data_IF_785555444378
#
_entry.id   IF_785555444378
#
_cell.length_a   1.000
_cell.length_b   1.000
_cell.length_c   1.000
_cell.angle_alpha   90.00
_cell.angle_beta   90.00
_cell.angle_gamma   90.00
#
_symmetry.space_group_name_H-M   'P 1'
#
loop_
_entity.id
_entity.type
_entity.pdbx_description
1 polymer ?
#
# COMPACT_ATOMS: atom_id res chain seq x y z
N UNK A 1 -18.56 -57.72 -51.15
CA UNK A 1 -17.09 -58.56 -51.38
C UNK A 1 -16.12 -58.39 -50.56
N UNK A 2 -16.02 -59.77 -50.10
CA UNK A 2 -15.89 -61.14 -50.04
C UNK A 2 -14.80 -61.53 -50.27
N UNK A 3 -14.01 -62.20 -49.30
CA UNK A 3 -13.34 -63.56 -49.56
C UNK A 3 -11.86 -62.94 -49.01
N UNK A 4 -11.02 -63.95 -48.24
CA UNK A 4 -11.21 -65.28 -47.85
C UNK A 4 -10.85 -65.96 -46.46
N UNK A 5 -11.15 -66.62 -45.81
CA UNK A 5 -10.75 -67.20 -44.65
C UNK A 5 -9.79 -68.47 -44.72
N UNK A 6 -8.43 -68.30 -44.65
CA UNK A 6 -8.01 -69.71 -44.12
C UNK A 6 -7.31 -70.50 -43.13
N UNK A 7 -7.62 -70.96 -42.14
CA UNK A 7 -7.77 -72.17 -41.12
C UNK A 7 -6.38 -72.32 -40.25
N UNK A 8 -6.43 -72.78 -39.11
CA UNK A 8 -5.39 -73.34 -38.21
C UNK A 8 -5.24 -74.53 -38.68
N UNK A 9 -4.01 -75.33 -37.56
CA UNK A 9 -4.52 -75.93 -36.72
C UNK A 9 -4.12 -75.98 -35.76
N UNK A 10 -3.96 -75.90 -34.51
CA UNK A 10 -3.87 -76.13 -32.91
C UNK A 10 -2.97 -77.99 -32.81
N UNK A 11 -1.91 -77.81 -32.50
CA UNK A 11 -0.79 -79.04 -32.07
C UNK A 11 -0.89 -78.40 -30.11
N UNK A 12 -1.28 -78.90 -29.40
CA UNK A 12 -0.52 -79.24 -28.09
C UNK A 12 -0.17 -80.79 -28.03
N UNK A 13 1.11 -80.61 -27.20
CA UNK A 13 1.31 -81.51 -26.20
C UNK A 13 2.59 -81.38 -25.49
N UNK A 14 2.26 -81.32 -24.45
CA UNK A 14 3.03 -82.00 -22.77
C UNK A 14 4.74 -81.56 -22.71
N UNK A 15 4.71 -80.76 -21.16
CA UNK A 15 5.06 -81.20 -20.39
C UNK A 15 6.63 -81.57 -19.93
N UNK A 16 7.32 -80.43 -18.86
CA UNK A 16 8.53 -80.60 -18.22
C UNK A 16 9.70 -78.88 -18.41
N UNK A 17 9.70 -78.54 -17.67
CA UNK A 17 9.91 -78.71 -16.31
C UNK A 17 10.33 -77.34 -14.98
N UNK A 18 9.94 -77.46 -14.23
CA UNK A 18 10.52 -76.44 -13.00
C UNK A 18 11.74 -75.40 -13.45
N UNK A 19 11.07 -74.06 -13.18
CA UNK A 19 12.15 -73.08 -13.25
C UNK A 19 11.67 -71.86 -12.83
N UNK A 20 12.20 -71.59 -11.49
CA UNK A 20 11.40 -69.95 -10.72
C UNK A 20 12.14 -69.36 -10.74
N UNK A 21 12.14 -67.53 -11.40
CA UNK A 21 12.88 -66.73 -11.34
C UNK A 21 11.58 -65.66 -11.69
N UNK A 22 11.45 -65.12 -10.58
CA UNK A 22 10.45 -63.56 -10.40
C UNK A 22 11.22 -62.54 -11.30
N UNK A 23 10.80 -62.10 -12.24
CA UNK A 23 11.33 -60.46 -12.39
C UNK A 23 9.88 -59.84 -12.91
N UNK A 24 9.72 -58.85 -12.09
CA UNK A 24 8.84 -57.95 -12.08
C UNK A 24 9.29 -56.62 -13.35
N UNK A 25 7.89 -56.27 -13.49
CA UNK A 25 7.95 -54.96 -14.99
C UNK A 25 8.92 -54.08 -14.19
N UNK A 26 9.90 -53.81 -14.99
CA UNK A 26 10.77 -52.40 -14.67
C UNK A 26 10.02 -51.31 -15.59
N UNK A 27 9.04 -50.40 -14.70
CA UNK A 27 8.56 -49.03 -15.05
C UNK A 27 9.75 -48.12 -16.18
N UNK A 28 8.92 -47.44 -16.60
CA UNK A 28 9.50 -46.32 -17.20
C UNK A 28 10.55 -45.62 -16.33
N UNK A 29 11.86 -44.88 -16.47
CA UNK A 29 12.03 -44.57 -15.46
C UNK A 29 11.88 -43.09 -14.76
N UNK A 30 12.37 -42.12 -13.62
CA UNK A 30 11.79 -41.22 -13.15
C UNK A 30 12.31 -39.79 -14.13
N UNK A 31 12.46 -39.81 -15.15
CA UNK A 31 12.73 -38.88 -16.30
C UNK A 31 11.06 -37.62 -16.48
N UNK A 32 10.14 -38.46 -15.80
CA UNK A 32 8.55 -37.35 -16.01
C UNK A 32 9.07 -36.70 -14.58
N UNK A 33 9.28 -37.00 -13.62
CA UNK A 33 9.10 -35.81 -12.49
C UNK A 33 10.51 -34.98 -12.46
N UNK A 34 11.47 -35.45 -13.05
CA UNK A 34 12.55 -34.25 -13.30
C UNK A 34 11.95 -33.25 -14.53
N UNK A 35 11.76 -33.83 -15.38
CA UNK A 35 10.80 -32.41 -16.39
C UNK A 35 9.61 -31.42 -15.77
N UNK A 36 8.81 -32.15 -15.02
CA UNK A 36 7.62 -31.23 -14.38
C UNK A 36 8.57 -30.42 -13.23
N UNK A 37 9.76 -30.92 -12.83
CA UNK A 37 10.19 -29.77 -11.71
C UNK A 37 10.92 -28.95 -12.41
N UNK A 38 11.66 -28.97 -13.65
CA UNK A 38 12.47 -28.03 -14.36
C UNK A 38 11.28 -27.14 -14.78
N UNK A 39 10.31 -27.79 -15.38
CA UNK A 39 9.36 -26.89 -15.25
C UNK A 39 8.59 -25.88 -14.67
N UNK A 40 8.43 -26.14 -13.54
CA UNK A 40 8.12 -25.83 -12.44
C UNK A 40 9.11 -24.60 -11.76
N UNK A 41 10.42 -24.95 -11.91
CA UNK A 41 11.49 -23.89 -11.66
C UNK A 41 11.62 -22.93 -12.77
N UNK A 42 11.71 -23.24 -13.65
CA UNK A 42 11.51 -21.80 -14.95
C UNK A 42 9.74 -20.96 -14.37
N UNK A 43 9.35 -21.93 -14.05
CA UNK A 43 7.89 -20.79 -13.95
C UNK A 43 8.02 -20.19 -12.97
N UNK A 44 8.75 -20.30 -11.80
CA UNK A 44 9.46 -19.49 -10.77
C UNK A 44 10.12 -18.28 -11.24
N UNK A 45 11.06 -19.29 -11.97
CA UNK A 45 12.02 -18.15 -12.55
C UNK A 45 11.75 -16.81 -13.10
N UNK A 46 10.24 -17.25 -14.03
CA UNK A 46 9.88 -16.02 -15.06
C UNK A 46 8.77 -15.31 -14.54
N UNK A 47 8.58 -15.81 -13.47
CA UNK A 47 8.06 -15.08 -12.39
C UNK A 47 8.23 -13.65 -11.06
N UNK A 48 9.72 -14.91 -11.34
CA UNK A 48 10.65 -13.43 -10.47
C UNK A 48 11.47 -12.35 -11.24
N UNK A 49 11.80 -12.42 -12.33
CA UNK A 49 12.19 -11.72 -13.51
C UNK A 49 11.14 -10.83 -13.52
N UNK A 50 9.68 -10.92 -13.54
CA UNK A 50 8.62 -10.20 -13.94
C UNK A 50 8.80 -9.32 -13.14
N UNK A 51 8.52 -9.80 -11.60
CA UNK A 51 8.40 -9.06 -10.33
C UNK A 51 9.47 -7.88 -10.08
N UNK A 52 10.94 -8.51 -10.50
CA UNK A 52 11.93 -8.06 -10.75
C UNK A 52 12.35 -6.92 -11.92
N UNK A 53 10.95 -6.77 -13.08
CA UNK A 53 10.99 -5.91 -13.83
C UNK A 53 10.23 -4.77 -13.18
N UNK A 54 9.06 -5.12 -12.74
CA UNK A 54 7.66 -4.59 -12.01
C UNK A 54 8.38 -3.16 -10.85
N UNK A 55 9.70 -3.69 -9.70
CA UNK A 55 10.13 -3.10 -8.64
C UNK A 55 11.08 -2.44 -9.77
N UNK A 56 11.60 -2.40 -10.62
CA UNK A 56 11.90 -1.28 -11.34
C UNK A 56 11.18 -0.33 -11.72
N UNK A 57 10.13 -0.76 -12.52
CA UNK A 57 9.59 -0.05 -12.94
C UNK A 57 8.86 1.27 -11.85
N UNK A 58 8.79 0.39 -10.90
CA UNK A 58 8.58 1.58 -9.98
C UNK A 58 9.10 3.05 -9.53
N UNK A 59 10.64 2.87 -10.10
CA UNK A 59 11.43 3.81 -9.86
C UNK A 59 11.70 4.18 -8.23
N UNK A 60 12.05 3.06 -7.19
CA UNK A 60 12.32 3.14 -5.96
C UNK A 60 13.44 4.19 -5.84
N UNK A 61 14.67 4.49 -6.31
CA UNK A 61 15.25 5.73 -6.30
C UNK A 61 14.22 6.95 -6.01
N UNK A 62 14.14 7.59 -7.25
CA UNK A 62 12.73 8.58 -7.21
C UNK A 62 11.96 8.38 -5.78
N UNK A 63 11.47 7.20 -5.10
CA UNK A 63 10.54 7.51 -4.40
C UNK A 63 11.37 7.93 -2.75
N UNK A 64 13.02 7.15 -2.75
CA UNK A 64 13.57 7.61 -2.06
C UNK A 64 14.30 9.09 -1.68
N UNK A 65 14.57 9.58 -2.70
CA UNK A 65 15.35 10.75 -3.00
C UNK A 65 14.69 12.16 -3.62
N UNK A 66 13.51 11.97 -3.55
CA UNK A 66 12.29 13.29 -4.11
C UNK A 66 11.33 12.86 -3.53
N UNK A 67 10.15 11.88 -3.44
CA UNK A 67 8.67 11.57 -3.34
C UNK A 67 8.48 11.75 -1.74
N UNK A 68 9.56 11.23 -1.37
CA UNK A 68 8.94 11.28 0.45
C UNK A 68 9.53 11.79 0.96
N UNK A 69 10.37 12.84 0.76
CA UNK A 69 11.40 13.79 1.42
C UNK A 69 10.39 14.76 1.02
N UNK A 70 9.98 15.30 -0.22
CA UNK A 70 9.05 15.94 -0.40
C UNK A 70 7.97 16.24 -0.13
N UNK A 71 7.28 15.33 0.30
CA UNK A 71 5.97 14.77 0.30
C UNK A 71 6.27 15.27 2.46
N UNK A 72 6.87 14.47 2.69
CA UNK A 72 7.36 15.16 4.06
C UNK A 72 7.27 16.43 4.66
N UNK A 73 8.11 17.43 3.66
CA UNK A 73 8.31 18.48 3.71
C UNK A 73 7.11 19.81 3.61
N UNK A 74 6.55 19.00 2.70
CA UNK A 74 5.04 20.01 2.55
C UNK A 74 4.05 19.25 3.81
N UNK A 75 3.97 18.02 3.55
CA UNK A 75 3.15 17.43 4.85
C UNK A 75 2.98 18.41 6.51
N UNK A 76 4.57 19.31 6.45
CA UNK A 76 5.15 19.33 7.57
C UNK A 76 4.44 20.93 7.34
N UNK A 77 5.15 21.49 6.51
CA UNK A 77 4.40 22.91 6.27
C UNK A 77 3.27 22.83 6.38
N UNK A 78 2.08 22.24 5.42
CA UNK A 78 1.08 22.31 6.32
C UNK A 78 0.26 22.07 7.63
N UNK A 79 1.37 21.46 8.27
CA UNK A 79 1.26 21.24 9.78
C UNK A 79 1.07 22.41 11.14
N UNK A 80 2.46 22.96 9.98
CA UNK A 80 2.75 24.43 10.60
C UNK A 80 2.14 25.83 10.08
N UNK A 81 1.75 25.76 9.04
CA UNK A 81 0.68 27.02 8.36
C UNK A 81 -0.61 26.89 9.58
N UNK A 82 -1.34 25.05 9.35
CA UNK A 82 -2.31 25.38 10.15
C UNK A 82 -2.25 25.41 11.66
N UNK A 83 -1.42 25.45 12.21
CA UNK A 83 -1.10 25.75 13.92
C UNK A 83 -0.59 27.43 14.05
N UNK A 84 -0.25 28.18 13.42
CA UNK A 84 -0.16 29.34 12.91
C UNK A 84 -1.66 29.90 12.71
N UNK A 85 -2.25 29.39 11.64
CA UNK A 85 -3.49 29.75 11.67
C UNK A 85 -4.45 29.65 12.98
N UNK A 86 -4.43 28.57 13.72
CA UNK A 86 -5.23 28.34 14.87
C UNK A 86 -4.64 29.28 16.05
N UNK A 87 -3.93 29.71 15.88
CA UNK A 87 -3.19 30.42 16.96
C UNK A 87 -3.58 31.88 16.20
N UNK A 88 -3.76 32.53 15.47
CA UNK A 88 -4.06 33.77 15.22
C UNK A 88 -5.71 33.93 15.37
N UNK A 89 -6.76 32.72 15.40
CA UNK A 89 -8.22 32.57 15.69
C UNK A 89 -8.13 32.74 17.18
N UNK A 90 -7.58 32.23 18.03
CA UNK A 90 -7.49 32.01 19.31
C UNK A 90 -7.48 33.56 19.63
N UNK A 91 -6.03 34.39 19.14
CA UNK A 91 -6.14 35.17 19.77
C UNK A 91 -7.28 36.45 19.23
N UNK A 92 -7.93 36.11 18.11
CA UNK A 92 -8.72 36.90 17.41
C UNK A 92 -10.06 36.56 18.65
N UNK A 93 -10.16 35.13 18.87
CA UNK A 93 -11.38 35.30 20.18
C UNK A 93 -11.02 35.64 21.46
N UNK A 94 -10.00 35.71 21.70
CA UNK A 94 -9.72 36.73 23.13
C UNK A 94 -9.91 38.02 22.92
N UNK A 95 -9.48 39.07 21.49
CA UNK A 95 -9.91 40.01 21.88
C UNK A 95 -11.42 40.39 21.47
N UNK A 96 -12.42 39.37 21.16
CA UNK A 96 -13.34 39.36 21.51
C UNK A 96 -14.12 39.31 22.81
N UNK A 97 -13.53 38.37 23.41
CA UNK A 97 -13.84 38.49 24.84
C UNK A 97 -13.89 39.22 25.47
N UNK A 98 -12.30 40.42 25.58
CA UNK A 98 -12.68 41.69 25.78
C UNK A 98 -13.59 42.76 25.48
N UNK A 99 -14.45 42.77 24.63
CA UNK A 99 -15.30 43.26 24.00
C UNK A 99 -16.68 42.89 24.24
N UNK A 100 -16.32 41.73 24.87
CA UNK A 100 -17.76 41.08 25.40
C UNK A 100 -18.14 41.39 26.63
N UNK A 101 -17.28 41.89 27.15
CA UNK A 101 -18.06 42.83 28.56
C UNK A 101 -18.13 43.98 28.47
N UNK A 102 -18.48 44.72 27.37
CA UNK A 102 -18.84 45.86 27.29
C UNK A 102 -20.86 45.65 26.20
N UNK A 103 -20.91 44.64 26.24
CA UNK A 103 -22.21 44.30 25.45
C UNK A 103 -23.00 44.24 26.93
N UNK A 104 -24.27 44.40 26.34
CA UNK A 104 -25.57 44.04 27.34
C UNK A 104 -25.67 42.56 27.68
N UNK A 105 -26.21 41.84 28.71
CA UNK A 105 -25.92 40.50 28.83
C UNK A 105 -26.57 39.40 28.03
N UNK A 106 -27.69 39.84 27.66
CA UNK A 106 -28.42 38.73 26.95
C UNK A 106 -26.80 38.72 25.10
N UNK A 107 -26.76 39.50 24.89
CA UNK A 107 -25.69 39.52 23.71
C UNK A 107 -24.42 39.18 24.11
N UNK A 108 -24.05 39.35 25.21
CA UNK A 108 -22.69 39.06 26.00
C UNK A 108 -22.84 37.56 26.36
N UNK A 109 -23.56 36.65 26.60
CA UNK A 109 -23.77 35.67 27.20
C UNK A 109 -24.39 34.50 25.60
N UNK A 110 -24.52 35.26 24.43
CA UNK A 110 -24.79 34.70 23.24
C UNK A 110 -23.23 34.98 22.31
N UNK A 111 -22.48 35.60 22.57
CA UNK A 111 -20.90 35.92 22.47
C UNK A 111 -20.07 34.91 22.69
N UNK A 112 -20.19 35.22 24.26
CA UNK A 112 -19.19 33.61 25.04
C UNK A 112 -19.78 32.05 24.44
N UNK A 113 -20.68 32.22 24.86
CA UNK A 113 -21.44 30.56 24.42
C UNK A 113 -20.88 30.37 22.49
N UNK A 114 -20.13 31.44 21.52
CA UNK A 114 -19.81 31.34 20.38
C UNK A 114 -18.56 30.63 20.63
N UNK A 115 -18.06 31.66 21.36
CA UNK A 115 -16.23 31.58 21.67
C UNK A 115 -15.94 30.66 22.07
N UNK A 116 -16.75 29.90 22.97
CA UNK A 116 -16.51 28.42 23.75
C UNK A 116 -16.45 27.65 22.37
N UNK A 117 -17.40 27.58 21.45
CA UNK A 117 -17.54 26.94 20.61
C UNK A 117 -16.17 26.28 19.53
N UNK A 118 -15.70 27.74 19.44
CA UNK A 118 -14.19 28.55 18.66
C UNK A 118 -13.30 27.42 19.16
N UNK A 119 -13.22 27.58 20.48
CA UNK A 119 -11.83 26.83 21.57
C UNK A 119 -12.19 25.62 21.27
N UNK A 120 -13.66 24.91 21.54
CA UNK A 120 -14.02 23.61 21.09
C UNK A 120 -13.91 23.04 19.42
N UNK A 121 -13.66 23.73 19.08
CA UNK A 121 -13.68 23.53 17.42
C UNK A 121 -12.26 23.40 16.87
N UNK A 122 -11.53 24.38 17.66
CA UNK A 122 -9.73 24.74 16.91
C UNK A 122 -8.90 23.10 18.34
N UNK A 123 -9.89 23.12 19.48
CA UNK A 123 -9.00 21.99 19.90
C UNK A 123 -8.46 20.73 18.92
N UNK A 124 -9.86 20.37 18.16
CA UNK A 124 -9.51 19.52 17.43
C UNK A 124 -8.48 19.03 16.05
N UNK A 125 -7.63 20.28 16.04
CA UNK A 125 -6.77 20.35 15.05
C UNK A 125 -5.16 19.94 15.49
N UNK A 126 -5.30 19.97 16.55
CA UNK A 126 -4.16 18.12 17.15
C UNK A 126 -4.09 17.44 16.89
N UNK A 127 -5.35 16.45 16.94
CA UNK A 127 -5.79 14.88 16.30
C UNK A 127 -5.44 15.21 14.18
N UNK A 128 -5.79 16.40 14.26
CA UNK A 128 -5.03 16.45 12.58
C UNK A 128 -3.89 16.29 12.27
N UNK A 129 -2.88 17.29 13.00
CA UNK A 129 -1.43 16.85 13.53
C UNK A 129 -0.84 15.71 13.58
N UNK A 130 -1.59 15.23 14.62
CA UNK A 130 -1.26 13.75 14.68
C UNK A 130 -1.52 12.48 13.90
N UNK A 131 -2.77 12.65 13.43
CA UNK A 131 -2.87 11.75 11.63
C UNK A 131 -2.27 12.30 10.63
N UNK A 132 -1.79 13.92 10.17
CA UNK A 132 -0.98 13.78 8.71
C UNK A 132 0.95 13.07 9.34
N UNK A 133 1.30 13.64 11.01
CA UNK A 133 2.65 13.10 11.19
C UNK A 133 2.16 10.81 10.96
N UNK A 134 0.98 10.40 11.22
CA UNK A 134 1.17 9.38 11.19
C UNK A 134 1.31 8.86 9.78
N UNK A 135 0.88 9.85 8.50
CA UNK A 135 0.66 9.86 7.29
C UNK A 135 1.90 9.54 7.00
N UNK A 136 2.98 10.78 6.61
CA UNK A 136 4.22 10.84 6.76
C UNK A 136 4.89 9.61 7.25
N UNK A 137 4.96 8.81 8.24
CA UNK A 137 5.36 7.45 9.19
C UNK A 137 4.94 6.36 8.05
N UNK A 138 3.83 5.89 7.71
CA UNK A 138 3.56 5.77 6.52
C UNK A 138 4.12 5.21 5.10
N UNK A 139 4.44 6.57 4.81
CA UNK A 139 5.05 6.42 3.85
C UNK A 139 6.84 5.86 4.16
N UNK A 140 7.32 6.15 4.88
CA UNK A 140 8.67 5.79 5.20
C UNK A 140 8.58 4.43 5.81
N UNK A 141 7.35 4.10 6.48
CA UNK A 141 7.41 2.16 6.12
C UNK A 141 7.05 1.51 4.81
N UNK A 142 6.47 2.17 4.35
CA UNK A 142 6.29 1.81 2.70
C UNK A 142 7.53 1.75 1.90
N UNK A 143 8.42 2.92 1.77
CA UNK A 143 9.99 2.96 1.34
C UNK A 143 11.02 2.14 1.41
N UNK A 144 10.52 1.41 3.32
CA UNK A 144 11.32 0.66 3.95
C UNK A 144 11.35 -0.74 3.21
N UNK A 145 9.72 -1.49 3.38
CA UNK A 145 9.56 -2.21 2.44
C UNK A 145 9.58 -2.57 1.05
N UNK A 146 9.77 -1.38 0.03
CA UNK A 146 10.00 -1.45 -1.09
C UNK A 146 11.58 -1.63 -1.35
N UNK A 147 12.02 -1.16 -0.91
CA UNK A 147 14.08 -1.12 -0.05
C UNK A 147 14.37 -2.48 0.09
N UNK A 148 14.02 -3.12 0.89
CA UNK A 148 13.92 -4.64 1.62
C UNK A 148 13.41 -5.59 0.39
N UNK A 149 12.30 -5.44 -0.57
CA UNK A 149 12.23 -5.96 -1.89
C UNK A 149 12.84 -5.85 -2.63
N UNK A 150 13.76 -5.19 -2.99
CA UNK A 150 14.74 -4.95 -4.13
C UNK A 150 15.89 -5.58 -3.72
N UNK A 151 16.18 -5.67 -2.19
CA UNK A 151 17.23 -6.45 -2.04
C UNK A 151 16.91 -7.90 -1.80
N UNK A 152 15.53 -8.37 -1.69
CA UNK A 152 15.32 -9.95 -1.57
C UNK A 152 15.68 -10.31 -2.66
N UNK A 153 15.27 -9.53 -4.24
CA UNK A 153 15.33 -9.46 -5.47
C UNK A 153 16.40 -9.43 -6.18
N UNK A 154 17.17 -9.20 -5.37
CA UNK A 154 18.93 -8.86 -6.22
C UNK A 154 18.85 -7.78 -6.78
N UNK A 155 17.95 -6.84 -7.20
CA UNK A 155 17.75 -6.09 -8.49
C UNK A 155 18.91 -5.53 -8.67
N UNK A 156 19.71 -5.09 -9.67
CA UNK A 156 20.95 -4.57 -9.99
C UNK A 156 20.92 -2.86 -9.66
N UNK A 157 21.43 -2.77 -9.29
CA UNK A 157 21.93 -0.77 -9.52
C UNK A 157 21.53 -0.50 -10.25
N UNK A 158 22.44 -1.13 -11.75
CA UNK A 158 22.66 -0.70 -12.86
C UNK A 158 21.37 -1.01 -13.93
N UNK A 159 20.64 -1.91 -13.43
CA UNK A 159 19.06 -2.37 -14.00
C UNK A 159 18.56 -1.25 -13.09
N UNK A 160 18.28 -0.73 -12.44
CA UNK A 160 17.79 0.54 -11.39
C UNK A 160 18.07 1.52 -12.70
N UNK A 161 19.34 2.49 -12.97
CA UNK A 161 19.52 3.48 -13.50
C UNK A 161 19.57 3.44 -14.76
N UNK A 162 19.50 2.03 -15.73
CA UNK A 162 19.01 2.05 -17.30
C UNK A 162 17.58 2.48 -17.11
N UNK A 163 16.36 2.67 -16.30
CA UNK A 163 15.17 2.93 -17.03
C UNK A 163 15.44 4.46 -17.46
N UNK A 164 14.38 4.16 -18.45
CA UNK A 164 14.06 5.58 -19.31
C UNK A 164 14.10 6.36 -18.12
N UNK A 165 14.43 8.05 -17.98
CA UNK A 165 13.54 9.04 -17.33
C UNK A 165 12.26 9.38 -17.61
N UNK A 166 11.60 9.58 -16.73
CA UNK A 166 9.84 10.35 -17.10
C UNK A 166 10.42 11.51 -17.23
N UNK A 167 9.56 12.13 -17.99
CA UNK A 167 9.70 13.80 -18.47
C UNK A 167 8.71 13.98 -17.48
N UNK A 168 8.78 14.07 -16.39
CA UNK A 168 8.56 15.12 -14.89
C UNK A 168 9.24 16.12 -15.24
N UNK A 169 8.48 16.98 -15.79
CA UNK A 169 8.29 18.41 -16.35
C UNK A 169 9.48 19.06 -15.24
N UNK A 170 10.58 18.87 -16.08
CA UNK A 170 11.63 19.54 -15.26
C UNK A 170 11.42 21.56 -15.51
N UNK A 171 10.81 21.89 -15.51
CA UNK A 171 10.19 23.24 -15.67
C UNK A 171 9.90 24.22 -14.47
N UNK A 172 10.78 24.19 -13.88
CA UNK A 172 10.81 25.28 -12.73
C UNK A 172 9.68 25.16 -11.77
N UNK A 173 8.68 24.55 -11.64
CA UNK A 173 8.21 24.19 -10.45
C UNK A 173 8.00 22.77 -10.20
N UNK A 174 7.92 22.48 -8.43
CA UNK A 174 8.65 21.39 -8.21
C UNK A 174 7.63 20.43 -8.22
N UNK A 175 7.66 19.08 -7.36
CA UNK A 175 6.72 17.83 -8.13
C UNK A 175 5.03 18.54 -8.06
N UNK A 176 4.55 18.63 -8.60
CA UNK A 176 3.51 19.27 -8.98
C UNK A 176 2.32 18.52 -7.39
N UNK A 177 2.00 18.94 -6.56
CA UNK A 177 1.34 18.79 -5.33
C UNK A 177 0.66 18.19 -5.62
N UNK A 178 -0.15 17.27 -5.36
CA UNK A 178 -1.32 16.42 -5.11
C UNK A 178 -2.37 18.21 -5.06
N UNK A 179 -3.05 18.59 -6.13
CA UNK A 179 -3.89 19.73 -5.79
C UNK A 179 -3.11 20.77 -6.92
N UNK A 180 -2.53 20.57 -7.46
CA UNK A 180 -1.75 21.42 -8.96
C UNK A 180 -2.20 21.14 -9.81
N UNK A 181 -2.76 20.02 -9.99
CA UNK A 181 -3.38 19.16 -11.55
C UNK A 181 -4.87 20.08 -11.25
N UNK A 182 -5.49 19.84 -12.70
CA UNK A 182 -7.49 20.28 -12.95
C UNK A 182 -8.01 19.01 -12.49
N UNK A 183 -6.79 17.81 -12.85
CA UNK A 183 -8.06 16.44 -12.09
C UNK A 183 -7.96 15.72 -10.69
N UNK A 184 -6.67 16.87 -9.85
CA UNK A 184 -6.65 16.79 -8.47
C UNK A 184 -7.72 17.40 -7.80
N UNK A 185 -7.90 18.61 -8.42
CA UNK A 185 -9.58 19.07 -7.83
C UNK A 185 -10.66 18.50 -7.30
N UNK A 186 -10.93 17.44 -7.97
CA UNK A 186 -11.83 16.05 -7.23
C UNK A 186 -11.94 15.55 -6.42
N UNK A 187 -9.93 15.44 -6.01
CA UNK A 187 -9.73 14.97 -4.61
C UNK A 187 -9.62 15.96 -3.55
N UNK A 188 -9.70 17.38 -3.85
CA UNK A 188 -9.77 18.04 -2.47
C UNK A 188 -10.94 17.86 -1.81
N UNK A 189 -11.86 17.24 -2.30
CA UNK A 189 -13.15 17.04 -1.42
C UNK A 189 -12.96 15.98 -0.45
N UNK A 190 -12.44 16.28 0.77
CA UNK A 190 -12.12 15.41 1.82
C UNK A 190 -12.89 14.41 2.07
N UNK A 191 -12.87 13.16 2.37
CA UNK A 191 -13.83 12.19 3.32
C UNK A 191 -14.49 12.53 3.81
N UNK A 192 -15.76 13.20 4.15
CA UNK A 192 -17.07 13.19 5.24
C UNK A 192 -17.11 11.47 6.07
N UNK A 193 -16.23 11.94 6.92
CA UNK A 193 -16.16 10.28 8.02
C UNK A 193 -17.78 10.82 8.79
N UNK A 194 -18.72 10.52 8.41
CA UNK A 194 -20.08 10.01 9.18
C UNK A 194 -19.27 8.80 9.59
N UNK A 195 -19.62 8.62 11.09
CA UNK A 195 -19.26 7.14 12.50
C UNK A 195 -18.17 7.08 12.48
N UNK A 196 -16.96 7.40 12.63
CA UNK A 196 -16.01 6.68 13.10
C UNK A 196 -14.88 7.65 14.19
N UNK A 197 -15.85 8.25 14.67
CA UNK A 197 -15.30 9.05 16.16
C UNK A 197 -15.84 7.88 16.95
N UNK A 198 -14.55 7.33 18.11
CA UNK A 198 -15.34 6.64 19.20
C UNK A 198 -16.24 7.53 19.90
N UNK A 199 -17.61 7.30 20.37
CA UNK A 199 -18.20 7.24 21.30
C UNK A 199 -17.98 7.91 22.38
N UNK A 200 -18.07 9.10 23.39
CA UNK A 200 -17.96 9.49 24.79
C UNK A 200 -18.20 8.22 25.49
N UNK A 201 -19.19 7.19 25.01
CA UNK A 201 -19.58 6.05 25.44
C UNK A 201 -18.24 5.18 25.70
N UNK A 202 -17.84 5.27 24.67
CA UNK A 202 -16.54 4.22 24.27
C UNK A 202 -15.09 4.71 25.06
N UNK A 203 -15.37 5.95 25.51
CA UNK A 203 -13.88 6.83 26.45
C UNK A 203 -14.56 6.15 27.52
N UNK A 204 -15.37 6.45 28.11
CA UNK A 204 -16.23 6.13 29.57
C UNK A 204 -15.63 4.91 29.86
N UNK A 205 -15.85 4.22 29.23
CA UNK A 205 -16.08 2.50 29.30
C UNK A 205 -14.22 2.00 29.30
N UNK A 206 -13.67 2.73 28.22
CA UNK A 206 -11.82 2.67 28.72
C UNK A 206 -11.53 3.09 29.85
N UNK A 207 -11.87 3.98 29.82
CA UNK A 207 -11.58 5.10 31.30
C UNK A 207 -12.02 4.24 32.17
N UNK A 208 -13.22 3.70 32.84
CA UNK A 208 -13.36 3.18 33.41
C UNK A 208 -13.32 1.33 33.68
N UNK A 209 -12.37 1.29 33.10
CA UNK A 209 -12.30 -0.44 32.90
C UNK A 209 -12.68 -0.66 34.17
N UNK A 210 -13.41 -2.39 34.30
CA UNK A 210 -13.81 -3.05 35.16
C UNK A 210 -14.55 -2.65 36.55
#
# INVERSE_FOLDING_TARGET
>A
MGRIIFTMPLVASRAGETGMTSTTSMGAPPLLGGLRLVDEIRALADYIDTARRDLVALRPQDIQERFIPTAADELDAIVQATESATEDIMDAVESLEEVTGRLDPEDADALRAATTRIYEACAFQDITGQRITKVVRTLKAIEERVSAMLTAFSVDPLQMAAAPPVAVDSGEAGVAAIGDRPEDMALLNGPQREGAAMGQDDIDALLNGS
#
